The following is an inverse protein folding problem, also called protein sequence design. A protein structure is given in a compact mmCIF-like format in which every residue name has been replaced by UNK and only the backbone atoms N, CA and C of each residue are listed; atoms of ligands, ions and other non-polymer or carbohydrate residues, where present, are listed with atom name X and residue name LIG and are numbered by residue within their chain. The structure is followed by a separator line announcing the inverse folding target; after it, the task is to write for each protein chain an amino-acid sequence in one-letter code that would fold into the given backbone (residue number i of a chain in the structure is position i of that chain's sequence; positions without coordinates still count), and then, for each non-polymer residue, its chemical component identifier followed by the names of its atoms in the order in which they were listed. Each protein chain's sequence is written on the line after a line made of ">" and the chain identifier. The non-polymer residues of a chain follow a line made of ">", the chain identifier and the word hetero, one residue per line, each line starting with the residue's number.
data_IF_943454605284
#
_entry.id   IF_943454605284
#
_cell.length_a   1.000
_cell.length_b   1.000
_cell.length_c   1.000
_cell.angle_alpha   90.00
_cell.angle_beta   90.00
_cell.angle_gamma   90.00
#
_symmetry.space_group_name_H-M   'P 1'
#
loop_
_entity.id
_entity.type
_entity.pdbx_description
1 polymer ?
#
# COMPACT_ATOMS: atom_id res chain seq x y z
N UNK A 1 0.43 32.06 19.81
CA UNK A 1 1.31 30.67 20.58
C UNK A 1 1.28 29.99 19.50
N UNK A 2 2.61 29.56 19.39
CA UNK A 2 3.22 29.29 18.08
C UNK A 2 3.01 27.26 18.89
N UNK A 3 1.96 26.91 17.60
CA UNK A 3 1.46 25.28 17.67
C UNK A 3 3.43 24.88 17.41
N UNK A 4 3.65 23.41 18.58
CA UNK A 4 5.23 23.13 18.52
C UNK A 4 4.79 22.29 17.08
N UNK A 5 5.40 22.16 16.30
CA UNK A 5 5.90 21.03 14.70
C UNK A 5 6.26 19.61 15.55
N UNK A 6 5.83 18.76 15.68
CA UNK A 6 6.05 17.44 16.47
C UNK A 6 7.29 17.09 16.03
N UNK A 7 8.05 16.66 17.01
CA UNK A 7 9.34 16.38 16.86
C UNK A 7 9.06 14.92 15.93
N UNK A 8 9.83 14.84 14.63
CA UNK A 8 9.79 13.73 13.79
C UNK A 8 10.14 12.02 14.70
N UNK A 9 8.96 11.89 14.86
CA UNK A 9 9.03 10.18 14.74
C UNK A 9 9.24 9.74 13.38
N UNK A 10 10.03 8.58 12.96
CA UNK A 10 10.30 8.15 11.46
C UNK A 10 8.94 7.91 11.29
N UNK A 11 9.10 8.30 10.13
CA UNK A 11 8.03 8.00 9.15
C UNK A 11 7.05 6.79 8.88
N UNK A 12 5.78 7.18 8.96
CA UNK A 12 5.22 5.78 8.81
C UNK A 12 5.99 5.05 7.70
N UNK A 13 6.55 5.43 6.40
CA UNK A 13 6.76 5.30 5.34
C UNK A 13 8.04 4.43 5.86
N UNK A 14 9.06 5.00 6.80
CA UNK A 14 10.31 4.42 6.98
C UNK A 14 10.37 3.11 7.62
N UNK A 15 8.73 2.97 8.57
CA UNK A 15 9.08 1.82 9.76
C UNK A 15 8.17 0.86 8.85
N UNK A 16 7.60 0.82 8.24
CA UNK A 16 6.92 0.33 6.99
C UNK A 16 8.38 -0.45 6.24
N UNK A 17 9.13 -0.01 6.15
CA UNK A 17 10.73 -0.71 5.12
C UNK A 17 11.27 -1.36 5.74
N UNK A 18 11.60 -1.16 7.43
CA UNK A 18 11.74 -2.36 8.33
C UNK A 18 10.99 -3.58 8.49
N UNK A 19 9.65 -3.06 8.75
CA UNK A 19 8.14 -3.98 8.94
C UNK A 19 8.86 -4.91 7.84
N UNK A 20 8.95 -5.27 6.62
CA UNK A 20 8.96 -5.50 5.37
C UNK A 20 10.13 -6.38 5.39
N UNK A 21 11.23 -5.91 6.26
CA UNK A 21 12.25 -6.68 5.98
C UNK A 21 12.76 -7.45 7.67
N UNK A 22 11.59 -7.04 8.70
CA UNK A 22 11.60 -8.01 9.69
C UNK A 22 10.63 -9.44 9.56
N UNK A 23 9.51 -8.42 9.10
CA UNK A 23 8.35 -10.03 8.49
C UNK A 23 8.01 -10.84 7.48
N UNK A 24 8.90 -10.12 6.20
CA UNK A 24 8.81 -11.04 4.82
C UNK A 24 10.15 -11.62 4.79
N UNK A 25 9.74 -13.34 4.35
CA UNK A 25 10.13 -13.73 4.13
C UNK A 25 11.80 -12.89 3.21
N UNK A 26 13.08 -13.23 3.33
CA UNK A 26 14.07 -12.80 3.23
C UNK A 26 14.26 -12.85 1.33
N UNK A 27 13.90 -14.25 0.52
CA UNK A 27 13.87 -14.51 -1.10
C UNK A 27 12.96 -12.99 -1.20
N UNK A 28 11.31 -13.03 -0.80
CA UNK A 28 10.36 -12.21 -1.36
C UNK A 28 10.33 -10.80 -0.70
N UNK A 29 11.52 -10.12 0.28
CA UNK A 29 11.37 -8.90 0.68
C UNK A 29 12.01 -7.69 0.26
N UNK A 30 13.04 -8.03 -0.83
CA UNK A 30 13.66 -7.13 -1.76
C UNK A 30 12.28 -6.63 -3.17
N UNK A 31 11.64 -7.80 -3.16
CA UNK A 31 10.48 -7.18 -4.19
C UNK A 31 9.61 -6.34 -3.63
N UNK A 32 8.83 -7.22 -2.06
CA UNK A 32 8.04 -5.97 -1.94
C UNK A 32 8.08 -4.49 -1.05
N UNK A 33 9.67 -4.15 -0.64
CA UNK A 33 10.55 -3.31 -0.97
C UNK A 33 10.13 -2.42 -1.89
N UNK A 34 10.42 -2.74 -2.98
CA UNK A 34 10.28 -2.00 -4.22
C UNK A 34 9.22 -1.93 -4.90
N UNK A 35 8.47 -2.46 -4.54
CA UNK A 35 6.35 -2.79 -4.83
C UNK A 35 6.13 -1.47 -3.77
N UNK A 36 6.61 -1.42 -2.44
CA UNK A 36 5.93 -0.37 -1.60
C UNK A 36 6.19 0.80 -1.76
N UNK A 37 7.87 0.78 -2.74
CA UNK A 37 8.56 1.99 -2.80
C UNK A 37 7.49 2.64 -3.80
N UNK A 38 7.03 2.31 -4.80
CA UNK A 38 6.66 2.55 -6.04
C UNK A 38 5.25 2.62 -5.39
N UNK A 39 4.53 2.29 -4.76
CA UNK A 39 2.69 2.18 -4.37
C UNK A 39 2.75 3.57 -3.31
N UNK A 40 3.54 3.80 -2.70
CA UNK A 40 3.56 4.98 -1.95
C UNK A 40 4.41 6.22 -2.70
N UNK A 41 4.97 6.68 -3.88
CA UNK A 41 5.39 7.45 -4.31
C UNK A 41 4.25 7.96 -5.18
N UNK A 42 3.04 6.97 -5.39
CA UNK A 42 1.84 7.05 -6.05
C UNK A 42 0.74 7.61 -5.35
N UNK A 43 0.67 7.53 -4.14
CA UNK A 43 0.15 7.94 -2.80
C UNK A 43 0.32 9.04 -2.26
N UNK A 44 1.25 9.80 -3.59
CA UNK A 44 1.44 11.07 -3.55
C UNK A 44 2.60 12.41 -2.93
N UNK A 45 3.43 11.27 -2.48
CA UNK A 45 4.08 11.88 -1.33
C UNK A 45 3.73 13.20 -0.32
N UNK A 46 4.36 13.23 0.74
CA UNK A 46 3.79 14.03 1.84
C UNK A 46 3.26 13.64 3.02
N UNK A 47 2.03 13.87 3.66
CA UNK A 47 1.68 13.23 4.80
C UNK A 47 0.36 12.39 4.90
N UNK A 48 0.55 11.92 3.25
CA UNK A 48 -0.84 11.17 2.85
C UNK A 48 -0.85 9.63 3.83
N UNK A 49 0.09 9.38 4.71
CA UNK A 49 0.72 8.27 5.43
C UNK A 49 0.38 8.53 6.96
N UNK A 50 0.32 10.01 6.64
CA UNK A 50 0.29 10.52 8.43
C UNK A 50 -1.06 9.93 9.19
N UNK A 51 -0.59 9.40 10.00
CA UNK A 51 -1.69 8.83 10.93
C UNK A 51 -1.97 7.62 11.15
N UNK A 52 -1.39 6.77 10.05
CA UNK A 52 -1.62 5.20 9.56
C UNK A 52 -0.40 4.88 10.02
N UNK A 53 -1.23 3.43 11.15
CA UNK A 53 -0.40 3.00 12.00
C UNK A 53 0.68 2.17 10.53
N UNK A 54 2.10 1.88 11.36
CA UNK A 54 2.89 1.63 10.01
C UNK A 54 2.51 -0.18 9.60
N UNK A 55 2.05 -0.85 11.09
CA UNK A 55 1.60 -2.42 10.50
C UNK A 55 0.40 -2.33 10.10
N UNK A 56 -0.55 -1.21 10.11
CA UNK A 56 -1.75 -1.69 9.51
C UNK A 56 -1.07 -1.21 7.44
N UNK A 57 -0.06 -0.21 7.43
CA UNK A 57 0.06 -0.11 6.23
C UNK A 57 1.12 -1.22 5.44
N UNK A 58 1.54 -1.90 6.28
CA UNK A 58 2.50 -3.17 5.83
C UNK A 58 1.19 -4.36 5.18
N UNK A 59 -0.03 -4.26 6.07
CA UNK A 59 -1.17 -5.31 6.01
C UNK A 59 -1.38 -4.85 4.93
N UNK A 60 -1.59 -3.78 4.34
CA UNK A 60 -2.23 -3.40 3.05
C UNK A 60 -1.48 -3.43 1.80
N UNK A 61 -0.63 -2.88 1.92
CA UNK A 61 0.83 -3.03 1.02
C UNK A 61 0.94 -4.62 0.60
N UNK A 62 1.15 -5.62 1.43
CA UNK A 62 1.15 -7.06 1.57
C UNK A 62 -0.02 -7.39 0.46
N UNK A 63 -1.21 -7.16 1.09
CA UNK A 63 -2.27 -7.29 0.57
C UNK A 63 -2.45 -6.97 -0.96
N UNK A 64 -2.25 -5.52 -1.86
CA UNK A 64 -2.32 -5.04 -2.18
C UNK A 64 -1.18 -6.04 -3.33
N UNK A 65 0.19 -6.23 -3.04
CA UNK A 65 1.25 -7.07 -3.42
C UNK A 65 0.78 -8.62 -3.99
N UNK A 66 0.09 -9.16 -3.45
CA UNK A 66 -0.52 -10.41 -3.52
C UNK A 66 -1.35 -10.75 -4.31
N UNK A 67 -2.56 -9.77 -4.66
CA UNK A 67 -3.48 -9.34 -5.38
C UNK A 67 -2.70 -9.10 -6.98
N UNK A 68 -1.90 -8.16 -6.86
CA UNK A 68 -0.96 -7.84 -8.27
C UNK A 68 0.09 -9.30 -8.56
N UNK A 69 0.37 -10.38 -7.67
CA UNK A 69 0.78 -11.03 -8.10
C UNK A 69 -0.07 -12.46 -8.58
N UNK A 70 -1.26 -12.26 -8.26
CA UNK A 70 -2.58 -13.48 -8.58
C UNK A 70 -2.70 -13.18 -9.87
N UNK A 71 -2.47 -12.11 -10.52
CA UNK A 71 -3.21 -12.72 -12.30
C UNK A 71 -2.74 -13.42 -12.76
N UNK A 72 -1.75 -13.89 -13.27
CA UNK A 72 -1.48 -15.14 -13.19
C UNK A 72 -1.38 -15.16 -15.10
N UNK A 73 -1.23 -14.32 -15.62
CA UNK A 73 -1.61 -13.76 -16.77
C UNK A 73 -2.99 -13.80 -16.96
N UNK A 74 -3.71 -13.66 -16.68
CA UNK A 74 -5.54 -12.77 -16.84
C UNK A 74 -4.90 -11.27 -17.43
N UNK A 75 -5.85 -11.41 -18.38
CA UNK A 75 -6.09 -9.72 -19.09
C UNK A 75 -6.65 -8.57 -18.17
N UNK A 76 -7.37 -9.05 -16.77
CA UNK A 76 -7.92 -7.75 -16.09
C UNK A 76 -8.41 -8.78 -14.76
N UNK A 77 -7.56 -8.37 -13.51
CA UNK A 77 -7.97 -8.55 -12.30
C UNK A 77 -9.42 -7.37 -11.58
N UNK A 78 -9.81 -7.44 -11.00
CA UNK A 78 -10.17 -6.52 -10.13
C UNK A 78 -11.10 -7.31 -8.71
N UNK A 79 -10.99 -6.89 -7.65
CA UNK A 79 -11.39 -6.91 -6.36
C UNK A 79 -12.14 -5.55 -5.20
N UNK A 80 -13.36 -6.26 -4.89
CA UNK A 80 -13.85 -5.14 -3.60
C UNK A 80 -14.34 -5.75 -3.08
N UNK A 81 -13.98 -4.75 -1.79
CA UNK A 81 -14.05 -5.54 -0.19
C UNK A 81 -14.32 -4.20 0.85
N UNK A 82 -14.41 -5.06 1.88
CA UNK A 82 -14.59 -4.07 3.19
C UNK A 82 -13.26 -4.03 4.29
N UNK A 83 -12.08 -3.53 3.92
CA UNK A 83 -11.65 -4.29 4.84
C UNK A 83 -11.53 -3.75 6.49
N UNK A 84 -11.38 -4.89 7.05
CA UNK A 84 -11.04 -4.77 9.18
C UNK A 84 -10.08 -5.46 9.05
N UNK A 85 -9.75 -4.18 10.16
CA UNK A 85 -8.66 -4.80 11.37
C UNK A 85 -8.43 -6.35 11.43
N UNK A 86 -9.30 -6.88 11.77
CA UNK A 86 -9.21 -8.03 12.27
C UNK A 86 -9.03 -9.38 11.17
N UNK A 87 -9.62 -8.84 10.01
CA UNK A 87 -9.18 -9.74 9.12
C UNK A 87 -8.24 -9.46 7.84
N UNK A 88 -8.00 -8.44 8.04
CA UNK A 88 -6.83 -7.64 7.23
C UNK A 88 -5.73 -7.02 7.42
N UNK A 89 -6.04 -6.56 8.89
CA UNK A 89 -4.76 -6.07 9.29
C UNK A 89 -5.26 -4.39 9.23
N UNK A 90 -5.75 -3.72 8.43
CA UNK A 90 -6.17 -2.40 8.37
C UNK A 90 -7.69 -2.73 8.04
N UNK A 91 -8.01 -0.52 8.49
CA UNK A 91 -9.22 -0.75 8.10
C UNK A 91 -9.48 0.79 7.80
N UNK A 92 -9.78 1.52 6.39
CA UNK A 92 -9.75 2.62 5.97
C UNK A 92 -11.23 2.93 5.91
N UNK A 93 -11.40 4.76 6.01
CA UNK A 93 -12.54 5.16 5.87
C UNK A 93 -13.50 4.46 4.60
N UNK A 94 -13.71 3.58 4.09
CA UNK A 94 -14.99 2.76 3.38
C UNK A 94 -14.33 1.76 2.62
N UNK A 95 -14.54 2.04 1.53
CA UNK A 95 -14.39 0.44 0.68
C UNK A 95 -13.51 0.53 -0.05
N UNK A 96 -12.67 -0.60 -0.60
CA UNK A 96 -11.48 -0.74 -1.17
C UNK A 96 -12.04 -1.47 -2.17
N UNK A 97 -11.35 -0.75 -3.46
CA UNK A 97 -11.39 -1.27 -5.26
C UNK A 97 -10.09 -1.48 -5.63
N UNK A 98 -9.61 -2.61 -5.52
CA UNK A 98 -8.38 -2.37 -6.04
C UNK A 98 -8.51 -3.40 -7.83
N UNK A 99 -7.75 -2.85 -8.90
CA UNK A 99 -7.81 -3.27 -10.41
C UNK A 99 -6.10 -3.62 -10.77
N UNK A 100 -5.71 -4.83 -11.52
CA UNK A 100 -4.80 -4.79 -12.10
C UNK A 100 -5.07 -4.90 -13.28
N UNK A 101 -4.75 -4.19 -14.83
CA UNK A 101 -5.10 -4.74 -16.26
C UNK A 101 -3.53 -4.17 -16.45
N UNK A 102 -3.49 -4.24 -18.00
CA UNK A 102 -2.79 -3.95 -18.73
C UNK A 102 -2.53 -2.39 -18.75
N UNK A 103 -1.07 -2.28 -19.23
CA UNK A 103 -1.31 -0.24 -19.56
C UNK A 103 -2.16 -0.55 -21.20
N UNK A 104 -3.31 0.01 -21.01
CA UNK A 104 -3.99 -0.11 -22.49
C UNK A 104 -4.07 1.18 -22.86
N UNK A 105 -4.27 2.04 -24.00
CA UNK A 105 -4.41 3.19 -24.62
C UNK A 105 -6.17 3.35 -24.33
N UNK A 106 -6.01 4.51 -23.62
CA UNK A 106 -7.71 4.72 -23.22
C UNK A 106 -7.72 5.89 -24.47
N UNK A 107 -9.50 5.61 -24.98
CA UNK A 107 -9.61 6.76 -26.14
C UNK A 107 -10.39 7.44 -25.45
N UNK A 108 -10.21 9.12 -25.22
CA UNK A 108 -11.18 9.95 -25.04
C UNK A 108 -11.79 10.50 -25.84
N UNK A 109 -13.01 10.02 -25.69
CA UNK A 109 -14.38 11.08 -26.76
C UNK A 109 -15.10 11.66 -25.42
N UNK A 110 -14.79 12.62 -25.97
CA UNK A 110 -15.94 13.84 -25.16
C UNK A 110 -16.93 14.16 -25.37
#
# INVERSE_FOLDING_TARGET
>A
MSTARPIAGSRPEDRLLELIDEQVEPDRAQTVRAFARAYLKRLGGGDSTEGIAPEALLAEVLSLFEFACSRDGEAIAVRAFNPTREEHGYEPVGSVLETNTDDLPFLVDS
#
